data_IF_238566445043
#
_entry.id   IF_238566445043
#
_cell.length_a   1.000
_cell.length_b   1.000
_cell.length_c   1.000
_cell.angle_alpha   90.00
_cell.angle_beta   90.00
_cell.angle_gamma   90.00
#
_symmetry.space_group_name_H-M   'P 1'
#
loop_
_entity.id
_entity.type
_entity.pdbx_description
1 polymer ?
#
# COMPACT_ATOMS: atom_id res chain seq x y z
N UNK A 1 -53.24 9.34 19.91
CA UNK A 1 -52.04 10.28 20.77
C UNK A 1 -51.25 9.37 21.07
N UNK A 2 -50.26 8.45 20.22
CA UNK A 2 -48.77 8.92 19.92
C UNK A 2 -48.10 8.10 21.30
N UNK A 3 -47.49 7.15 21.33
CA UNK A 3 -46.43 6.48 22.30
C UNK A 3 -45.55 6.78 21.41
N UNK A 4 -44.77 7.98 22.20
CA UNK A 4 -43.20 7.62 21.54
C UNK A 4 -42.48 7.28 21.88
N UNK A 5 -41.66 6.13 21.06
CA UNK A 5 -40.86 5.52 21.44
C UNK A 5 -39.51 6.28 21.88
N UNK A 6 -38.75 5.67 22.58
CA UNK A 6 -37.65 5.89 23.22
C UNK A 6 -36.59 6.66 23.06
N UNK A 7 -36.28 7.30 22.94
CA UNK A 7 -35.07 8.17 22.13
C UNK A 7 -33.89 7.43 22.21
N UNK A 8 -33.20 6.75 20.92
CA UNK A 8 -32.39 5.86 21.07
C UNK A 8 -30.54 6.46 21.88
N UNK A 9 -29.83 6.11 22.25
CA UNK A 9 -29.22 6.89 23.16
C UNK A 9 -27.69 7.54 22.47
N UNK A 10 -27.93 8.79 22.87
CA UNK A 10 -26.58 9.45 22.60
C UNK A 10 -25.66 9.46 21.70
N UNK A 11 -25.01 8.11 21.80
CA UNK A 11 -23.93 7.09 21.04
C UNK A 11 -24.86 6.83 19.31
N UNK A 12 -25.64 6.76 19.71
CA UNK A 12 -26.43 6.29 18.58
C UNK A 12 -26.32 7.51 17.69
N UNK A 13 -27.05 8.91 17.93
CA UNK A 13 -27.27 9.79 17.36
C UNK A 13 -26.07 10.49 17.53
N UNK A 14 -24.91 10.55 17.42
CA UNK A 14 -23.40 10.70 17.31
C UNK A 14 -23.11 10.06 15.86
N UNK A 15 -23.58 9.16 16.26
CA UNK A 15 -23.10 7.79 14.48
C UNK A 15 -23.89 8.39 13.39
N UNK A 16 -25.42 8.91 13.44
CA UNK A 16 -26.05 9.55 12.59
C UNK A 16 -25.08 10.97 12.07
N UNK A 17 -24.65 11.33 12.73
CA UNK A 17 -23.80 12.62 12.53
C UNK A 17 -22.48 12.63 11.43
N UNK A 18 -21.93 11.69 11.86
CA UNK A 18 -20.71 11.24 10.68
C UNK A 18 -20.99 11.20 9.21
N UNK A 19 -19.71 11.44 8.57
CA UNK A 19 -20.06 11.82 6.71
C UNK A 19 -19.98 9.86 6.71
N UNK A 20 -20.96 9.81 5.60
CA UNK A 20 -20.60 8.41 5.19
C UNK A 20 -19.60 7.83 4.69
N UNK A 21 -18.18 8.94 4.02
CA UNK A 21 -17.15 8.09 4.21
C UNK A 21 -16.17 7.93 5.14
N UNK A 22 -16.69 8.19 6.65
CA UNK A 22 -16.13 7.16 7.63
C UNK A 22 -16.36 6.15 7.46
N UNK A 23 -17.02 4.83 6.98
CA UNK A 23 -17.28 4.14 7.08
C UNK A 23 -18.68 3.22 7.82
N UNK A 24 -18.28 2.09 8.61
CA UNK A 24 -19.09 1.10 9.74
C UNK A 24 -17.54 0.68 10.17
N UNK A 25 -17.90 0.85 11.99
CA UNK A 25 -17.13 -0.16 12.52
C UNK A 25 -17.70 -1.90 12.48
N UNK A 26 -16.92 -2.57 12.37
CA UNK A 26 -17.90 -4.20 12.39
C UNK A 26 -18.38 -4.46 13.42
N UNK A 27 -18.78 -5.38 13.40
CA UNK A 27 -19.84 -5.92 14.36
C UNK A 27 -20.66 -7.07 14.20
N UNK A 28 -21.45 -7.72 15.08
CA UNK A 28 -22.08 -9.19 15.15
C UNK A 28 -20.80 -10.01 15.20
N UNK A 29 -21.09 -11.14 13.86
CA UNK A 29 -20.04 -12.17 13.30
C UNK A 29 -18.84 -12.15 13.10
N UNK A 30 -18.99 -10.68 12.24
CA UNK A 30 -17.31 -9.79 11.81
C UNK A 30 -17.01 -9.99 13.25
N UNK A 31 -17.17 -8.95 13.87
CA UNK A 31 -16.19 -8.68 15.04
C UNK A 31 -16.32 -10.24 15.85
N UNK A 32 -17.01 -10.88 16.17
CA UNK A 32 -16.35 -12.30 16.50
C UNK A 32 -15.32 -12.82 15.83
N UNK A 33 -15.28 -12.42 14.49
CA UNK A 33 -14.40 -13.67 13.65
C UNK A 33 -12.78 -12.46 13.86
N UNK A 34 -13.02 -11.55 13.78
CA UNK A 34 -11.80 -10.88 14.48
C UNK A 34 -11.17 -10.51 15.29
N UNK A 35 -11.96 -11.23 16.70
CA UNK A 35 -11.44 -11.13 18.14
C UNK A 35 -11.12 -12.92 18.14
N UNK A 36 -10.94 -13.72 17.09
CA UNK A 36 -10.29 -15.39 16.80
C UNK A 36 -9.40 -15.41 15.97
N UNK A 37 -9.36 -14.13 15.56
CA UNK A 37 -7.93 -14.18 14.63
C UNK A 37 -6.78 -14.09 15.48
N UNK A 38 -5.95 -15.15 14.89
CA UNK A 38 -4.14 -15.22 15.64
C UNK A 38 -3.68 -13.93 15.60
N UNK A 39 -3.97 -13.01 14.45
CA UNK A 39 -3.49 -11.14 14.43
C UNK A 39 -3.64 -10.36 15.18
N UNK A 40 -4.98 -10.84 15.96
CA UNK A 40 -5.58 -9.94 16.42
C UNK A 40 -5.37 -9.64 18.02
N UNK A 41 -4.84 -9.08 18.54
CA UNK A 41 -4.62 -8.54 20.17
C UNK A 41 -4.45 -7.28 21.01
N UNK A 42 -4.76 -7.62 22.32
CA UNK A 42 -4.91 -6.09 23.00
C UNK A 42 -5.96 -5.14 22.37
N UNK A 43 -7.06 -5.75 21.29
CA UNK A 43 -8.19 -5.30 21.01
C UNK A 43 -7.78 -4.21 19.50
N UNK A 44 -6.47 -4.86 18.76
CA UNK A 44 -6.18 -4.25 17.71
C UNK A 44 -5.10 -5.13 17.10
N UNK A 45 -5.50 -5.54 15.58
CA UNK A 45 -4.82 -6.30 14.67
C UNK A 45 -3.08 -5.69 14.82
N UNK A 46 -1.80 -6.79 15.16
CA UNK A 46 -0.72 -6.36 14.91
C UNK A 46 0.24 -6.59 14.05
N UNK A 47 1.27 -5.68 13.95
CA UNK A 47 1.97 -5.68 12.62
C UNK A 47 2.89 -7.42 12.72
N UNK A 48 3.36 -7.86 11.93
CA UNK A 48 4.24 -9.28 11.77
C UNK A 48 5.56 -9.18 12.70
N UNK A 49 6.08 -7.48 12.09
CA UNK A 49 7.19 -7.17 13.02
C UNK A 49 6.83 -5.57 13.95
N UNK A 50 7.38 -5.77 14.96
CA UNK A 50 6.90 -4.02 16.06
C UNK A 50 7.33 -3.28 14.84
N UNK A 51 6.32 -2.10 14.77
CA UNK A 51 6.49 -0.95 13.48
C UNK A 51 5.87 0.77 14.09
N UNK A 52 6.56 1.36 14.33
CA UNK A 52 6.24 2.49 14.48
C UNK A 52 5.10 3.30 13.62
N UNK A 53 4.12 3.14 14.00
CA UNK A 53 2.81 3.26 13.21
C UNK A 53 2.34 5.42 13.14
N UNK A 54 3.14 5.72 14.04
CA UNK A 54 3.21 7.23 14.40
C UNK A 54 3.69 8.09 14.47
N UNK A 55 3.98 9.25 13.71
CA UNK A 55 5.12 10.05 13.27
C UNK A 55 6.09 9.95 14.83
N UNK A 56 7.17 10.02 14.75
CA UNK A 56 8.21 9.81 15.43
C UNK A 56 8.39 11.08 15.77
N UNK A 57 9.35 11.89 16.72
CA UNK A 57 9.74 13.44 16.99
C UNK A 57 8.62 14.10 17.17
N UNK A 58 8.57 15.27 17.12
CA UNK A 58 8.04 16.54 17.55
C UNK A 58 6.57 17.06 16.38
N UNK A 59 5.75 16.98 17.03
CA UNK A 59 4.55 17.52 15.42
C UNK A 59 4.71 19.18 15.67
N UNK A 60 5.38 19.68 16.35
CA UNK A 60 5.95 21.36 15.77
C UNK A 60 7.08 20.83 14.57
N UNK A 61 7.89 19.99 14.57
CA UNK A 61 9.06 20.07 13.96
C UNK A 61 8.37 19.29 12.74
N UNK A 62 8.26 18.62 12.69
CA UNK A 62 7.24 17.65 11.55
C UNK A 62 6.60 19.16 11.14
N UNK A 63 5.96 19.66 11.67
CA UNK A 63 4.86 20.57 10.81
C UNK A 63 5.52 22.03 10.26
N UNK A 64 6.78 22.49 10.43
CA UNK A 64 7.61 23.01 10.21
C UNK A 64 7.88 22.82 8.82
N UNK A 65 8.70 21.48 8.69
CA UNK A 65 9.15 20.76 7.93
C UNK A 65 7.97 20.70 6.43
N UNK A 66 6.96 20.30 7.02
CA UNK A 66 5.50 19.99 6.64
C UNK A 66 5.01 21.52 5.70
N UNK A 67 4.82 22.60 6.36
CA UNK A 67 4.92 23.81 5.75
C UNK A 67 6.11 24.69 5.20
N UNK A 68 7.22 24.01 5.29
CA UNK A 68 8.29 24.90 4.73
C UNK A 68 7.77 25.08 2.99
N UNK A 69 8.53 26.56 2.59
CA UNK A 69 7.53 26.51 1.24
C UNK A 69 8.87 26.15 0.45
N UNK A 70 10.07 26.76 0.51
CA UNK A 70 10.77 25.24 -0.76
C UNK A 70 10.79 24.31 -0.60
N UNK A 71 10.78 23.51 0.44
CA UNK A 71 10.27 22.02 0.51
C UNK A 71 9.01 21.75 -0.54
N UNK A 72 7.94 22.44 -0.02
CA UNK A 72 6.95 22.05 -0.81
C UNK A 72 6.80 22.39 -2.43
N UNK A 73 7.27 23.13 -2.70
CA UNK A 73 7.41 23.67 -4.15
C UNK A 73 7.94 22.13 -4.41
N UNK A 74 8.85 21.46 -4.36
CA UNK A 74 9.31 20.64 -4.83
C UNK A 74 8.66 19.40 -4.47
N UNK A 75 7.34 19.14 -3.82
CA UNK A 75 6.66 17.69 -3.57
C UNK A 75 5.19 18.13 -4.63
N UNK A 76 5.28 18.57 -5.67
CA UNK A 76 4.51 18.60 -7.29
C UNK A 76 5.42 19.06 -8.24
N UNK A 77 4.75 18.29 -9.38
CA UNK A 77 5.11 18.66 -10.60
C UNK A 77 4.96 20.29 -10.90
N UNK A 78 5.92 20.71 -11.88
CA UNK A 78 5.70 22.02 -12.17
C UNK A 78 5.20 22.09 -13.43
N UNK A 79 4.30 20.77 -14.31
CA UNK A 79 3.53 20.72 -15.77
C UNK A 79 2.64 19.67 -15.25
N UNK A 80 1.60 19.51 -16.57
CA UNK A 80 0.82 18.64 -16.51
C UNK A 80 0.89 16.85 -16.55
N UNK A 81 1.27 16.85 -15.77
CA UNK A 81 1.76 15.11 -15.77
C UNK A 81 1.28 14.16 -16.75
N UNK A 82 1.78 13.83 -17.48
CA UNK A 82 1.31 13.22 -19.07
C UNK A 82 -0.04 12.15 -18.96
N UNK A 83 -0.28 12.00 -18.99
CA UNK A 83 -1.23 10.72 -18.54
C UNK A 83 -1.95 9.75 -20.39
N UNK A 84 -1.77 8.55 -20.30
CA UNK A 84 -2.06 7.74 -21.48
C UNK A 84 -4.07 7.86 -21.52
N UNK A 85 -3.93 8.19 -22.90
CA UNK A 85 -5.53 8.10 -23.08
C UNK A 85 -6.24 6.90 -23.38
N UNK A 86 -5.84 5.89 -22.78
CA UNK A 86 -6.43 4.74 -22.88
C UNK A 86 -7.92 4.81 -23.23
N UNK A 87 -8.63 3.61 -24.13
CA UNK A 87 -9.71 3.89 -24.37
C UNK A 87 -10.36 2.42 -23.95
N UNK A 88 -11.54 2.18 -23.88
CA UNK A 88 -12.22 0.92 -23.69
C UNK A 88 -12.28 -0.25 -24.80
N UNK A 89 -12.13 0.59 -26.24
CA UNK A 89 -12.01 -0.30 -27.18
C UNK A 89 -9.97 -0.98 -26.88
N UNK A 90 -9.07 -0.50 -26.34
CA UNK A 90 -7.79 -0.50 -26.17
C UNK A 90 -8.08 -1.79 -24.92
N UNK A 91 -8.60 -1.48 -24.18
CA UNK A 91 -9.15 -2.84 -23.42
C UNK A 91 -9.88 -3.98 -23.68
N UNK A 92 -10.65 -3.76 -24.69
CA UNK A 92 -11.58 -4.76 -25.25
C UNK A 92 -10.67 -5.67 -25.82
N UNK A 93 -9.65 -5.95 -26.15
CA UNK A 93 -8.70 -7.23 -27.15
C UNK A 93 -7.75 -7.93 -25.47
N UNK A 94 -8.08 -8.87 -25.75
CA UNK A 94 -7.63 -9.65 -24.87
C UNK A 94 -5.64 -9.79 -25.06
N UNK A 95 -5.03 -9.20 -23.78
CA UNK A 95 -2.88 -9.47 -23.98
C UNK A 95 -3.00 -10.74 -24.64
N UNK A 96 -1.43 -10.42 -25.22
CA UNK A 96 -1.36 -11.64 -26.05
C UNK A 96 -0.82 -12.56 -25.52
N UNK A 97 0.37 -12.14 -24.39
CA UNK A 97 0.60 -12.59 -23.39
C UNK A 97 -0.03 -13.77 -22.05
N UNK A 98 -1.34 -13.11 -21.88
CA UNK A 98 -2.21 -13.45 -21.37
C UNK A 98 -2.23 -13.21 -19.91
N UNK A 99 -1.42 -11.98 -19.52
CA UNK A 99 -1.37 -11.05 -18.64
C UNK A 99 -1.17 -9.20 -18.89
N UNK A 100 -1.88 -8.32 -18.59
CA UNK A 100 -2.00 -6.67 -18.87
C UNK A 100 -1.98 -5.57 -17.75
N UNK A 101 -1.23 -4.72 -17.34
CA UNK A 101 -1.51 -4.16 -16.11
C UNK A 101 -1.64 -2.97 -16.86
N UNK A 102 -2.56 -2.30 -16.19
CA UNK A 102 -2.86 -0.32 -16.39
C UNK A 102 -2.71 -0.40 -15.11
N UNK A 103 -1.78 0.73 -15.22
CA UNK A 103 -1.78 1.75 -13.95
C UNK A 103 -2.22 3.25 -13.99
N UNK A 104 -3.70 3.00 -13.03
CA UNK A 104 -4.50 4.46 -13.06
C UNK A 104 -4.11 5.70 -12.53
N UNK A 105 -3.07 5.10 -11.74
CA UNK A 105 -2.50 6.29 -10.13
C UNK A 105 -2.55 5.77 -9.10
N UNK A 106 -1.89 6.34 -8.16
CA UNK A 106 -1.41 5.97 -7.10
C UNK A 106 -1.22 4.35 -6.94
N UNK A 107 -2.29 3.45 -5.96
CA UNK A 107 -2.02 2.14 -5.75
C UNK A 107 -3.09 1.49 -6.80
N UNK A 108 -3.94 2.03 -7.48
CA UNK A 108 -4.83 1.79 -8.57
C UNK A 108 -3.97 0.78 -9.95
N UNK A 109 -4.96 -0.17 -9.72
CA UNK A 109 -4.18 -0.94 -10.96
C UNK A 109 -5.34 -1.82 -11.54
N UNK A 110 -5.36 -1.65 -12.41
CA UNK A 110 -6.16 -2.83 -13.36
C UNK A 110 -5.33 -3.81 -14.07
N UNK A 111 -5.39 -4.78 -13.54
CA UNK A 111 -4.71 -6.32 -14.05
C UNK A 111 -5.88 -7.06 -14.87
N UNK A 112 -5.52 -7.63 -16.28
CA UNK A 112 -6.09 -8.82 -16.82
C UNK A 112 -5.12 -9.72 -16.78
N UNK A 113 -5.22 -10.35 -16.45
CA UNK A 113 -5.25 -12.14 -16.37
C UNK A 113 -5.89 -12.89 -16.05
N UNK A 114 -5.12 -14.20 -17.16
CA UNK A 114 -5.95 -15.31 -17.12
C UNK A 114 -7.58 -14.88 -17.74
N UNK A 115 -7.50 -14.27 -18.62
CA UNK A 115 -8.80 -13.76 -19.11
C UNK A 115 -9.74 -13.09 -17.94
N UNK A 116 -9.28 -12.84 -17.10
CA UNK A 116 -10.52 -11.84 -15.40
C UNK A 116 -9.64 -10.40 -15.30
N UNK A 117 -10.62 -9.57 -15.10
CA UNK A 117 -10.49 -8.56 -14.52
C UNK A 117 -10.12 -8.21 -13.13
N UNK A 118 -9.12 -8.12 -12.11
CA UNK A 118 -8.40 -7.38 -11.14
C UNK A 118 -8.48 -6.26 -10.92
N UNK A 119 -9.03 -5.29 -10.16
CA UNK A 119 -8.99 -3.91 -10.22
C UNK A 119 -8.06 -3.53 -8.46
N UNK A 120 -7.05 -3.56 -8.27
CA UNK A 120 -6.81 -3.34 -7.08
C UNK A 120 -6.66 -1.87 -6.43
N UNK A 121 -6.66 -1.63 -4.97
CA UNK A 121 -7.00 -0.78 -4.40
C UNK A 121 -7.87 0.86 -5.33
N UNK A 122 -9.08 0.64 -5.88
CA UNK A 122 -9.67 1.90 -6.87
C UNK A 122 -9.76 2.73 -6.32
N UNK A 123 -9.14 4.00 -6.57
CA UNK A 123 -9.79 5.55 -6.27
C UNK A 123 -9.48 6.80 -7.49
N UNK A 124 -11.08 6.37 -7.47
CA UNK A 124 -11.81 7.09 -8.71
C UNK A 124 -12.06 8.88 -8.45
N UNK A 125 -12.26 8.84 -7.00
CA UNK A 125 -12.63 10.08 -6.10
C UNK A 125 -11.20 11.13 -6.46
N UNK A 126 -11.13 12.65 -6.50
CA UNK A 126 -10.38 13.36 -6.45
C UNK A 126 -9.84 13.88 -5.22
N UNK A 127 -10.27 13.58 -4.67
CA UNK A 127 -9.45 13.75 -3.11
C UNK A 127 -9.44 12.55 -2.44
N UNK A 128 -8.00 12.57 -1.40
CA UNK A 128 -8.12 11.00 -0.39
C UNK A 128 -8.26 11.25 0.48
N UNK A 129 -9.84 11.93 1.30
CA UNK A 129 -10.61 12.37 2.12
C UNK A 129 -11.53 11.82 2.49
N UNK A 130 -12.50 12.26 3.93
CA UNK A 130 -13.49 12.19 3.88
C UNK A 130 -14.19 12.92 3.78
N UNK A 131 -13.66 14.22 3.53
CA UNK A 131 -14.59 15.62 2.57
C UNK A 131 -13.83 15.81 1.16
N UNK A 132 -15.18 16.35 0.44
CA UNK A 132 -15.02 16.71 -0.90
C UNK A 132 -14.12 18.16 -1.24
N UNK A 133 -14.10 19.07 -0.37
CA UNK A 133 -13.18 20.45 -0.06
C UNK A 133 -11.96 20.38 0.48
N UNK A 134 -11.99 19.22 0.92
CA UNK A 134 -10.19 18.98 2.31
C UNK A 134 -9.25 18.12 1.74
N UNK A 135 -8.70 17.93 2.24
CA UNK A 135 -7.27 16.64 2.09
C UNK A 135 -6.57 16.87 0.52
N UNK A 136 -6.13 15.84 1.05
CA UNK A 136 -4.72 15.66 -0.67
C UNK A 136 -5.52 15.37 -1.41
N UNK A 137 -5.30 16.24 -2.96
CA UNK A 137 -5.83 16.41 -4.01
C UNK A 137 -4.94 15.52 -4.88
N UNK A 138 -5.52 14.67 -5.88
CA UNK A 138 -4.71 14.36 -7.73
C UNK A 138 -4.20 15.53 -7.62
N UNK A 139 -2.88 14.99 -8.48
CA UNK A 139 -1.72 15.62 -8.81
C UNK A 139 -2.23 15.57 -10.92
N UNK A 140 -2.86 14.96 -10.90
CA UNK A 140 -3.51 14.29 -12.76
C UNK A 140 -4.95 13.74 -12.79
N UNK A 141 -5.93 14.07 -13.84
CA UNK A 141 -6.75 13.43 -13.90
C UNK A 141 -6.63 11.72 -13.90
N UNK A 142 -7.58 11.32 -13.34
CA UNK A 142 -7.72 9.37 -13.24
C UNK A 142 -7.73 9.22 -15.06
N UNK A 143 -6.83 8.23 -15.35
CA UNK A 143 -6.97 8.22 -16.86
C UNK A 143 -7.84 7.74 -17.49
N UNK A 144 -8.98 6.90 -16.96
CA UNK A 144 -9.82 6.37 -17.51
C UNK A 144 -11.43 6.46 -16.56
N UNK A 145 -12.38 6.75 -17.16
CA UNK A 145 -13.63 6.77 -16.47
C UNK A 145 -13.75 5.36 -15.65
N UNK A 146 -14.48 5.24 -14.95
CA UNK A 146 -14.73 3.58 -14.12
C UNK A 146 -15.65 2.58 -15.05
N UNK A 147 -16.47 3.59 -15.32
CA UNK A 147 -17.35 3.10 -16.07
C UNK A 147 -17.17 2.35 -17.64
N UNK A 148 -15.68 3.07 -18.39
CA UNK A 148 -14.95 2.77 -19.26
C UNK A 148 -13.89 1.45 -18.70
N UNK A 149 -13.98 0.88 -17.94
CA UNK A 149 -13.04 -0.15 -17.68
C UNK A 149 -13.87 -1.97 -17.92
N UNK A 150 -15.35 -1.51 -18.23
CA UNK A 150 -15.99 -2.53 -18.34
C UNK A 150 -16.51 -3.87 -17.42
N UNK A 151 -16.52 -4.94 -17.31
CA UNK A 151 -16.69 -5.67 -16.41
C UNK A 151 -15.78 -5.70 -15.73
N UNK A 152 -15.54 -5.71 -13.98
CA UNK A 152 -14.76 -6.09 -13.26
C UNK A 152 -15.21 -7.20 -12.33
N UNK A 153 -14.28 -7.95 -12.76
CA UNK A 153 -14.76 -9.14 -12.06
C UNK A 153 -14.85 -9.38 -10.45
N UNK A 154 -12.72 -8.76 -9.93
CA UNK A 154 -12.70 -8.54 -8.77
C UNK A 154 -12.47 -7.43 -8.42
N UNK A 155 -12.73 -7.05 -6.96
CA UNK A 155 -11.86 -5.84 -6.49
C UNK A 155 -11.30 -6.45 -5.09
N UNK A 156 -9.68 -5.79 -5.40
CA UNK A 156 -8.92 -6.22 -4.24
C UNK A 156 -8.55 -4.61 -3.71
N UNK A 157 -8.77 -5.16 -2.09
CA UNK A 157 -8.41 -3.48 -0.86
C UNK A 157 -7.35 -4.37 -0.29
N UNK A 158 -6.45 -3.58 0.06
CA UNK A 158 -5.08 -3.62 0.82
C UNK A 158 -5.59 -3.16 1.83
N UNK A 159 -6.13 -1.88 2.29
CA UNK A 159 -6.55 -1.70 3.66
C UNK A 159 -7.56 -0.73 3.83
N UNK A 160 -7.77 0.29 4.81
CA UNK A 160 -8.98 1.32 4.87
C UNK A 160 -8.59 2.41 4.77
N UNK A 161 -7.67 3.06 4.62
CA UNK A 161 -7.47 4.11 4.27
C UNK A 161 -8.31 4.99 3.21
N UNK A 162 -7.91 6.34 3.07
CA UNK A 162 -8.94 6.93 2.45
C UNK A 162 -8.27 7.10 0.51
N UNK A 163 -6.85 6.68 0.58
CA UNK A 163 -6.13 6.70 -0.89
C UNK A 163 -6.24 5.17 -1.22
N UNK A 164 -6.59 4.40 -0.61
CA UNK A 164 -6.92 2.93 -0.85
C UNK A 164 -8.89 2.59 -1.26
N UNK A 165 -8.99 3.25 -0.50
CA UNK A 165 -10.76 2.76 -0.08
C UNK A 165 -11.39 3.97 -0.21
N UNK A 166 -11.74 3.95 -2.12
CA UNK A 166 -12.60 5.75 -1.99
C UNK A 166 -13.94 4.96 -2.24
N UNK A 167 -14.85 5.89 -1.29
CA UNK A 167 -16.38 5.21 -1.49
C UNK A 167 -16.94 5.66 -2.46
N UNK A 168 -16.88 7.10 -3.05
CA UNK A 168 -17.22 6.91 -4.55
C UNK A 168 -16.73 6.08 -4.97
N UNK A 169 -16.14 5.57 -5.07
CA UNK A 169 -15.63 4.13 -6.31
C UNK A 169 -16.17 3.25 -6.07
N UNK A 170 -16.41 2.47 -4.51
CA UNK A 170 -17.25 1.57 -4.45
C UNK A 170 -18.56 1.49 -4.45
N UNK A 171 -19.19 2.65 -4.06
CA UNK A 171 -20.53 3.27 -4.39
C UNK A 171 -20.97 3.13 -6.06
N UNK A 172 -20.21 3.15 -6.80
CA UNK A 172 -20.40 2.78 -8.43
C UNK A 172 -19.94 1.15 -8.69
N UNK A 173 -19.18 0.72 -7.93
CA UNK A 173 -19.26 -1.02 -8.22
C UNK A 173 -20.19 -1.29 -7.68
N UNK A 174 -20.81 -1.23 -6.44
CA UNK A 174 -22.06 -1.75 -5.37
C UNK A 174 -23.16 -1.75 -7.06
N UNK A 175 -23.08 -1.09 -8.07
CA UNK A 175 -24.22 -1.18 -8.97
C UNK A 175 -23.70 -2.35 -9.66
N UNK A 176 -22.58 -3.26 -9.72
CA UNK A 176 -22.41 -4.29 -10.48
C UNK A 176 -22.13 -5.27 -10.00
N UNK A 177 -22.01 -6.70 -11.10
CA UNK A 177 -21.93 -7.80 -10.38
C UNK A 177 -19.98 -8.60 -9.81
N UNK A 178 -19.42 -6.89 -9.62
CA UNK A 178 -18.44 -7.30 -9.13
C UNK A 178 -18.36 -7.72 -7.71
N UNK A 179 -17.42 -8.43 -7.29
CA UNK A 179 -17.02 -9.38 -5.84
C UNK A 179 -15.84 -8.23 -5.49
N UNK A 180 -15.68 -8.60 -4.27
CA UNK A 180 -14.62 -7.75 -3.38
C UNK A 180 -14.21 -8.59 -2.65
N UNK A 181 -12.54 -8.98 -2.68
CA UNK A 181 -11.77 -9.73 -1.94
C UNK A 181 -11.08 -8.39 -0.72
N UNK A 182 -11.70 -8.33 0.36
CA UNK A 182 -11.05 -7.51 1.53
C UNK A 182 -10.68 -7.94 2.91
N UNK A 183 -9.46 -6.99 3.57
CA UNK A 183 -9.13 -7.92 4.95
C UNK A 183 -10.31 -7.56 6.10
N UNK A 184 -9.99 -8.39 6.98
CA UNK A 184 -10.80 -8.59 7.90
C UNK A 184 -11.71 -6.82 8.48
N UNK A 185 -12.87 -6.91 8.64
CA UNK A 185 -13.91 -5.73 9.22
C UNK A 185 -13.61 -5.05 7.91
N UNK A 186 -12.83 -4.72 7.21
CA UNK A 186 -13.42 -3.67 6.13
C UNK A 186 -14.49 -3.85 5.28
N UNK A 187 -15.14 -5.18 4.92
CA UNK A 187 -16.37 -5.78 4.36
C UNK A 187 -17.77 -4.74 5.25
N UNK A 188 -17.78 -4.12 6.91
CA UNK A 188 -18.60 -3.39 7.16
C UNK A 188 -18.46 -1.78 6.19
N UNK A 189 -17.02 -1.82 5.93
CA UNK A 189 -17.60 -0.18 4.97
C UNK A 189 -18.09 -0.02 3.80
N UNK A 190 -18.24 -1.26 2.94
CA UNK A 190 -18.79 -1.90 1.59
C UNK A 190 -20.20 -2.45 1.74
N UNK A 191 -20.28 -3.08 3.10
CA UNK A 191 -21.92 -2.81 3.30
C UNK A 191 -22.39 -1.25 3.34
N UNK A 192 -21.99 -0.73 4.13
CA UNK A 192 -22.66 0.41 4.82
C UNK A 192 -22.60 1.36 3.38
N UNK A 193 -21.74 1.65 2.53
CA UNK A 193 -22.03 2.02 1.23
C UNK A 193 -22.54 1.11 -0.16
N UNK A 194 -23.44 0.33 0.32
CA UNK A 194 -24.01 -0.51 -0.46
C UNK A 194 -23.67 -1.31 -0.98
N UNK A 195 -22.43 -2.17 -0.94
CA UNK A 195 -22.15 -3.61 -1.01
C UNK A 195 -22.99 -4.88 -0.86
N UNK A 196 -23.23 -5.59 -1.91
CA UNK A 196 -24.26 -6.97 -0.89
C UNK A 196 -23.04 -7.86 -0.17
N UNK A 197 -23.69 -7.96 1.04
CA UNK A 197 -22.52 -9.00 1.85
C UNK A 197 -22.27 -10.41 1.14
N UNK A 198 -22.95 -11.12 0.32
CA UNK A 198 -22.85 -12.06 -0.48
C UNK A 198 -21.55 -11.85 -1.91
N UNK A 199 -21.48 -10.65 -1.60
CA UNK A 199 -20.06 -10.42 -3.19
C UNK A 199 -19.17 -9.50 -1.97
N UNK A 200 -18.95 -9.86 -0.60
CA UNK A 200 -17.55 -9.37 -0.27
C UNK A 200 -16.92 -10.93 0.54
N UNK A 201 -15.85 -11.12 0.58
CA UNK A 201 -14.71 -11.77 0.65
C UNK A 201 -14.26 -11.31 1.49
N UNK A 202 -14.22 -11.18 2.99
CA UNK A 202 -13.21 -10.84 4.29
C UNK A 202 -12.17 -12.08 4.57
N UNK A 203 -10.84 -11.64 4.47
CA UNK A 203 -9.61 -12.44 4.41
C UNK A 203 -8.73 -12.44 5.70
N UNK A 204 -8.17 -13.26 6.64
CA UNK A 204 -6.98 -12.66 7.46
C UNK A 204 -5.91 -13.19 6.79
N UNK A 205 -4.80 -12.90 7.48
CA UNK A 205 -3.25 -13.45 6.52
C UNK A 205 -3.26 -14.54 6.61
N UNK A 206 -2.97 -14.99 5.07
CA UNK A 206 -2.78 -16.62 4.75
C UNK A 206 -4.07 -17.18 4.06
N UNK A 207 -5.10 -16.54 4.55
CA UNK A 207 -6.46 -17.36 4.05
C UNK A 207 -6.26 -16.54 2.41
N UNK A 208 -7.15 -17.32 1.71
CA UNK A 208 -7.20 -17.51 0.44
C UNK A 208 -9.06 -17.72 0.10
N UNK A 209 -9.11 -16.69 -0.90
CA UNK A 209 -10.46 -17.16 -1.51
C UNK A 209 -10.28 -17.04 -3.10
N UNK A 210 -10.80 -17.64 -3.84
CA UNK A 210 -11.53 -18.07 -5.32
C UNK A 210 -12.74 -17.12 -5.70
N UNK A 211 -12.15 -16.14 -7.08
CA UNK A 211 -13.11 -14.99 -7.40
C UNK A 211 -12.95 -15.23 -8.80
N UNK A 212 -14.36 -15.86 -9.70
CA UNK A 212 -13.37 -16.08 -11.16
C UNK A 212 -12.76 -17.12 -11.83
N UNK A 213 -12.46 -18.00 -10.82
CA UNK A 213 -11.31 -18.93 -11.29
C UNK A 213 -10.00 -18.51 -10.86
N UNK A 214 -9.61 -16.99 -10.31
CA UNK A 214 -8.26 -16.54 -9.99
C UNK A 214 -8.20 -17.23 -8.54
N UNK A 215 -7.14 -16.96 -7.79
CA UNK A 215 -7.03 -17.36 -6.82
C UNK A 215 -6.52 -15.77 -5.77
N UNK A 216 -6.79 -15.52 -4.91
CA UNK A 216 -6.65 -14.31 -3.91
C UNK A 216 -6.20 -14.75 -2.56
N UNK A 217 -5.10 -14.08 -2.21
CA UNK A 217 -4.37 -14.56 -1.18
C UNK A 217 -4.16 -13.55 -0.20
N UNK A 218 -4.86 -12.91 0.92
CA UNK A 218 -4.57 -11.89 1.93
C UNK A 218 -2.81 -12.38 2.12
N UNK A 219 -1.70 -11.90 2.09
CA UNK A 219 -0.53 -11.91 2.63
C UNK A 219 -0.10 -10.97 3.91
N UNK A 220 0.65 -11.36 4.47
CA UNK A 220 1.12 -10.19 5.93
C UNK A 220 1.79 -8.79 5.51
N UNK A 221 1.74 -7.66 5.83
CA UNK A 221 1.70 -6.58 5.77
C UNK A 221 2.85 -5.79 7.01
N UNK A 222 3.19 -4.67 6.39
CA UNK A 222 3.48 -4.19 7.81
C UNK A 222 3.19 -2.30 7.98
N UNK A 223 2.01 -2.71 8.26
CA UNK A 223 1.29 -1.12 8.23
C UNK A 223 0.08 -1.05 9.09
N UNK A 224 -0.95 -0.40 9.10
CA UNK A 224 -1.87 0.00 10.24
C UNK A 224 -3.23 0.26 9.06
N UNK A 225 -4.52 0.28 10.25
CA UNK A 225 -5.88 1.26 9.51
C UNK A 225 -5.97 2.44 10.04
N UNK A 226 -6.78 2.91 9.40
CA UNK A 226 -7.92 3.91 10.18
C UNK A 226 -8.41 4.89 9.29
N UNK A 227 -10.19 5.32 9.52
CA UNK A 227 -10.54 6.13 8.49
C UNK A 227 -11.26 7.22 9.63
N UNK A 228 -10.87 6.95 11.12
CA UNK A 228 -11.82 8.30 11.89
C UNK A 228 -10.94 8.76 13.30
N UNK A 229 -10.70 10.01 13.49
CA UNK A 229 -9.94 10.65 14.38
C UNK A 229 -10.04 10.13 15.60
N UNK A 230 -10.84 9.43 16.18
CA UNK A 230 -10.69 8.37 17.78
C UNK A 230 -11.17 7.16 18.11
N UNK A 231 -11.39 6.64 16.79
CA UNK A 231 -11.81 5.11 17.12
C UNK A 231 -10.71 4.05 17.34
N UNK A 232 -10.58 2.90 18.15
CA UNK A 232 -9.98 1.61 18.09
C UNK A 232 -10.41 1.12 16.95
N UNK A 233 -8.78 0.74 16.13
CA UNK A 233 -9.03 0.54 14.97
C UNK A 233 -9.39 -1.06 14.50
N UNK A 234 -10.33 -1.56 14.37
CA UNK A 234 -10.58 -3.23 14.09
C UNK A 234 -10.90 -2.89 12.73
N UNK A 235 -9.85 -3.39 11.61
CA UNK A 235 -9.89 -3.61 10.44
C UNK A 235 -8.40 -3.95 10.12
N UNK A 236 -8.66 -5.12 9.59
CA UNK A 236 -6.91 -5.29 8.97
C UNK A 236 -6.43 -4.73 7.71
N UNK A 237 -5.20 -4.69 7.35
CA UNK A 237 -4.50 -4.47 6.31
C UNK A 237 -3.81 -5.60 5.60
N UNK A 238 -3.48 -5.81 4.85
CA UNK A 238 -3.13 -6.80 4.02
C UNK A 238 -2.24 -6.41 2.51
N UNK A 239 -0.75 -6.90 2.21
CA UNK A 239 -1.02 -7.36 1.13
C UNK A 239 -1.31 -8.48 0.23
N UNK A 240 -1.16 -8.59 -1.44
CA UNK A 240 -2.18 -9.74 -1.90
C UNK A 240 -1.28 -10.32 -2.79
N UNK A 241 -1.13 -11.54 -2.82
CA UNK A 241 -1.01 -12.82 -3.88
C UNK A 241 -1.86 -13.02 -4.50
N UNK A 242 -1.58 -13.07 -5.83
CA UNK A 242 -3.09 -13.33 -7.11
C UNK A 242 -2.28 -14.43 -7.71
N UNK A 243 -3.15 -15.33 -8.12
CA UNK A 243 -2.43 -16.45 -9.19
C UNK A 243 -3.66 -17.12 -9.99
N UNK A 244 -3.78 -16.53 -10.98
CA UNK A 244 -4.30 -17.52 -11.79
C UNK A 244 -3.74 -18.63 -12.75
N UNK A 245 -4.40 -19.35 -13.33
CA UNK A 245 -4.31 -21.21 -14.10
C UNK A 245 -2.60 -20.96 -14.64
N UNK A 246 -2.23 -19.31 -15.27
CA UNK A 246 -0.90 -19.18 -16.04
C UNK A 246 0.01 -18.37 -15.02
N UNK A 247 -0.60 -17.17 -15.01
CA UNK A 247 0.28 -16.10 -14.36
C UNK A 247 -0.14 -15.74 -12.75
N UNK A 248 0.85 -15.02 -12.30
CA UNK A 248 0.76 -14.97 -10.55
C UNK A 248 1.65 -13.52 -10.58
N UNK A 249 0.77 -12.74 -9.75
CA UNK A 249 1.05 -11.12 -9.47
C UNK A 249 1.11 -10.73 -8.10
N UNK A 250 1.70 -9.61 -7.41
CA UNK A 250 1.85 -9.60 -6.11
C UNK A 250 1.11 -8.07 -6.21
N UNK A 251 0.50 -7.76 -5.07
CA UNK A 251 0.21 -6.34 -4.78
C UNK A 251 0.51 -5.88 -3.41
N UNK A 252 1.46 -5.25 -3.57
CA UNK A 252 1.88 -4.37 -1.79
C UNK A 252 1.01 -4.09 -1.13
N UNK A 253 -0.18 -3.01 -1.48
CA UNK A 253 -0.95 -2.23 -0.97
C UNK A 253 0.54 -0.85 -0.75
N UNK A 254 0.70 -0.67 0.70
CA UNK A 254 1.32 0.42 0.75
C UNK A 254 1.89 -0.09 2.62
N UNK A 255 2.75 -1.26 2.26
CA UNK A 255 2.95 -1.79 3.04
C UNK A 255 4.90 -1.34 4.16
N UNK A 256 5.31 -1.23 4.92
CA UNK A 256 6.39 -0.84 4.97
C UNK A 256 7.56 -2.15 4.72
N UNK A 257 9.11 -1.82 5.11
CA UNK A 257 9.77 -3.55 4.17
C UNK A 257 9.41 -4.37 5.89
N UNK A 258 9.45 -5.84 5.36
CA UNK A 258 9.77 -6.83 6.62
C UNK A 258 10.16 -7.41 6.39
N UNK A 259 10.81 -8.84 6.82
CA UNK A 259 11.20 -9.69 6.04
C UNK A 259 10.25 -11.06 5.79
N UNK A 260 9.28 -10.85 5.78
CA UNK A 260 8.30 -11.78 5.31
C UNK A 260 8.09 -11.64 4.22
N UNK A 261 8.39 -10.87 2.95
CA UNK A 261 8.58 -10.82 1.62
C UNK A 261 9.13 -12.10 1.17
N UNK A 262 10.09 -12.95 1.80
CA UNK A 262 11.11 -13.86 1.50
C UNK A 262 10.05 -15.10 1.60
N UNK A 263 9.45 -15.24 3.02
CA UNK A 263 8.06 -16.23 3.15
C UNK A 263 7.22 -16.00 2.09
N UNK A 264 6.90 -14.70 1.74
CA UNK A 264 5.47 -15.17 0.42
C UNK A 264 6.27 -14.91 -0.86
N UNK A 265 7.72 -14.71 -1.13
CA UNK A 265 8.05 -15.21 -2.98
C UNK A 265 8.56 -16.76 -2.56
N UNK A 266 8.95 -17.60 -1.30
CA UNK A 266 8.63 -18.67 -0.98
C UNK A 266 7.68 -19.57 -1.63
N UNK A 267 6.55 -19.48 -0.90
CA UNK A 267 5.17 -19.96 -0.84
C UNK A 267 4.33 -19.62 -2.08
N UNK A 268 4.51 -18.16 -2.72
CA UNK A 268 3.41 -18.06 -3.98
C UNK A 268 4.57 -17.59 -5.19
N UNK A 269 5.80 -17.20 -4.98
CA UNK A 269 6.67 -16.99 -6.13
C UNK A 269 6.71 -17.75 -7.10
N UNK A 270 7.57 -17.57 -8.28
CA UNK A 270 8.10 -16.40 -8.69
C UNK A 270 6.55 -15.57 -9.19
N UNK A 271 6.64 -14.24 -8.91
CA UNK A 271 5.63 -13.66 -9.83
C UNK A 271 5.97 -13.23 -11.15
N UNK A 272 5.20 -13.17 -11.93
CA UNK A 272 5.28 -12.15 -13.28
C UNK A 272 5.53 -10.93 -13.08
N UNK A 273 5.23 -10.50 -12.18
CA UNK A 273 4.87 -9.24 -11.82
C UNK A 273 4.68 -8.68 -10.78
N UNK A 274 5.61 -8.33 -9.76
CA UNK A 274 4.84 -7.30 -8.30
C UNK A 274 4.64 -5.67 -8.62
N UNK A 275 3.61 -5.25 -7.66
CA UNK A 275 3.05 -4.41 -8.17
C UNK A 275 3.38 -3.69 -6.32
N UNK A 276 5.16 -2.68 -6.55
CA UNK A 276 5.46 -2.11 -5.53
C UNK A 276 5.46 -1.03 -5.05
N UNK A 277 4.87 -0.39 -3.91
CA UNK A 277 4.74 0.81 -2.94
C UNK A 277 5.96 1.63 -3.24
N UNK A 278 6.56 2.52 -3.78
CA UNK A 278 8.02 3.37 -3.43
C UNK A 278 7.15 4.97 -3.56
N UNK A 279 6.47 5.11 -2.95
CA UNK A 279 5.87 6.51 -2.26
C UNK A 279 5.55 6.65 -0.60
N UNK A 280 5.26 7.96 -0.66
CA UNK A 280 4.92 8.12 0.66
C UNK A 280 5.82 8.14 1.79
N UNK A 281 7.36 7.81 1.62
CA UNK A 281 7.94 7.15 3.14
C UNK A 281 8.32 8.54 3.47
N UNK A 282 9.29 8.80 4.59
CA UNK A 282 9.42 9.70 5.80
C UNK A 282 9.79 9.21 6.95
N UNK A 283 10.96 9.79 7.12
CA UNK A 283 12.09 9.76 8.87
C UNK A 283 10.98 9.75 9.84
N UNK A 284 9.47 10.50 9.70
CA UNK A 284 8.75 10.23 10.76
C UNK A 284 7.86 9.34 11.23
N UNK A 285 7.84 8.00 10.16
CA UNK A 285 7.00 6.79 10.11
C UNK A 285 8.15 5.58 9.11
N UNK A 286 8.78 5.58 9.55
CA UNK A 286 10.43 4.67 8.87
C UNK A 286 9.92 3.09 8.80
N UNK A 287 8.57 2.56 9.07
CA UNK A 287 8.59 1.03 9.42
C UNK A 287 7.31 1.02 8.37
N UNK A 288 6.56 1.61 7.42
CA UNK A 288 5.23 1.40 7.15
C UNK A 288 4.77 2.05 5.95
N UNK A 289 6.26 2.41 5.31
CA UNK A 289 6.12 2.97 4.05
C UNK A 289 7.36 2.82 3.68
N UNK A 290 7.85 1.77 2.40
CA UNK A 290 8.77 1.72 1.60
C UNK A 290 9.63 3.00 1.07
N UNK A 291 11.20 2.91 1.34
CA UNK A 291 11.28 3.90 0.26
C UNK A 291 11.97 3.51 -1.20
N UNK A 292 12.44 3.83 -1.79
CA UNK A 292 12.42 2.91 -3.39
C UNK A 292 13.70 1.88 -3.63
N UNK A 293 14.51 2.06 -2.44
CA UNK A 293 15.38 0.83 -2.18
C UNK A 293 14.98 0.11 -1.54
N UNK A 294 14.31 0.00 -0.89
CA UNK A 294 13.32 -0.90 0.37
C UNK A 294 12.36 -2.01 -0.87
N UNK A 295 11.81 -0.59 -1.29
CA UNK A 295 10.87 -1.52 -2.78
C UNK A 295 11.44 -2.34 -3.69
N UNK A 296 12.72 -2.15 -3.85
CA UNK A 296 13.20 -3.25 -5.08
C UNK A 296 13.57 -4.20 -4.57
N UNK A 297 14.21 -4.27 -2.86
CA UNK A 297 14.54 -4.79 -1.80
C UNK A 297 13.45 -6.34 -1.63
N UNK A 298 12.56 -5.67 -1.21
CA UNK A 298 11.12 -6.47 -1.49
C UNK A 298 10.60 -7.15 -2.46
N UNK A 299 10.76 -6.67 -3.89
CA UNK A 299 10.68 -7.08 -5.27
C UNK A 299 11.96 -8.50 -5.42
N UNK A 300 13.20 -8.37 -4.91
CA UNK A 300 14.33 -9.42 -5.29
C UNK A 300 13.37 -10.17 -3.91
N UNK A 301 13.62 -10.30 -2.88
CA UNK A 301 12.67 -11.03 -1.44
C UNK A 301 11.72 -11.98 -2.36
N UNK A 302 10.55 -11.16 -3.23
CA UNK A 302 9.47 -12.08 -3.34
C UNK A 302 9.52 -12.70 -4.54
N UNK A 303 11.02 -13.12 -5.49
CA UNK A 303 11.50 -13.36 -6.23
C UNK A 303 12.49 -14.72 -5.96
N UNK A 304 12.62 -14.62 -4.57
CA UNK A 304 13.91 -15.57 -3.66
C UNK A 304 15.11 -14.88 -4.34
N UNK A 305 15.40 -13.89 -4.01
CA UNK A 305 16.27 -13.20 -4.17
C UNK A 305 17.01 -12.76 -5.58
N UNK A 306 16.21 -12.92 -6.95
CA UNK A 306 16.43 -12.91 -7.73
C UNK A 306 16.01 -11.90 -8.59
N UNK A 307 16.19 -11.07 -9.67
CA UNK A 307 15.50 -10.33 -10.81
C UNK A 307 15.16 -10.66 -11.17
N UNK A 308 13.87 -11.28 -11.17
CA UNK A 308 12.92 -12.00 -12.22
C UNK A 308 11.68 -11.29 -12.01
N UNK A 309 10.85 -11.27 -13.34
CA UNK A 309 9.66 -10.53 -13.54
C UNK A 309 9.95 -9.23 -13.67
N UNK A 310 8.49 -8.37 -13.97
CA UNK A 310 8.77 -7.39 -13.86
C UNK A 310 8.33 -6.32 -12.69
N UNK A 311 8.79 -5.32 -12.16
CA UNK A 311 8.59 -4.53 -11.31
C UNK A 311 7.56 -3.27 -11.28
N UNK A 312 6.18 -3.57 -10.95
CA UNK A 312 5.60 -1.95 -11.63
C UNK A 312 5.73 -1.25 -9.71
N UNK A 313 6.55 0.24 -9.98
CA UNK A 313 6.37 0.99 -9.08
C UNK A 313 4.83 2.04 -8.77
N UNK A 314 4.00 1.69 -7.90
CA UNK A 314 2.56 2.16 -7.31
C UNK A 314 2.90 3.51 -6.29
N UNK A 315 1.68 3.77 -5.50
CA UNK A 315 1.45 4.72 -4.68
C UNK A 315 2.47 6.22 -4.65
N UNK A 316 2.85 5.92 -5.99
CA UNK A 316 3.45 7.62 -6.15
C UNK A 316 2.92 8.58 -7.43
N UNK A 317 3.42 9.32 -7.52
CA UNK A 317 2.95 10.62 -8.33
C UNK A 317 1.47 11.34 -8.32
N UNK A 318 0.87 10.46 -7.69
CA UNK A 318 -1.09 10.62 -8.20
C UNK A 318 -0.92 11.79 -6.70
N UNK A 319 -0.88 11.88 -5.63
CA UNK A 319 -1.15 12.23 -4.62
C UNK A 319 0.37 12.79 -3.65
N UNK A 320 -0.04 14.05 -2.88
CA UNK A 320 1.27 14.64 -2.29
C UNK A 320 0.61 13.53 -1.10
N UNK A 321 1.30 13.00 -0.20
CA UNK A 321 1.44 12.50 1.02
C UNK A 321 2.56 12.17 2.11
N UNK A 322 3.67 13.07 1.86
CA UNK A 322 4.80 12.85 2.45
C UNK A 322 5.74 13.78 1.87
N UNK A 323 6.83 14.70 2.27
CA UNK A 323 7.67 15.61 2.55
C UNK A 323 8.29 15.50 1.38
N UNK A 324 8.96 14.30 0.84
CA UNK A 324 9.83 13.77 -0.04
C UNK A 324 9.48 14.33 -1.36
N UNK A 325 10.09 14.91 -2.26
CA UNK A 325 10.36 15.18 -3.75
C UNK A 325 9.54 14.98 -4.33
N UNK A 326 8.84 15.18 -5.18
CA UNK A 326 7.46 14.41 -6.24
C UNK A 326 8.09 13.68 -7.16
N UNK A 327 9.37 13.47 -7.52
CA UNK A 327 9.74 12.68 -8.44
C UNK A 327 11.14 11.55 -8.01
N UNK A 328 11.20 11.93 -6.31
CA UNK A 328 12.06 11.17 -5.84
C UNK A 328 12.19 9.49 -5.89
N UNK A 329 10.81 9.20 -5.47
CA UNK A 329 10.48 7.98 -5.86
C UNK A 329 10.63 7.57 -7.55
N UNK A 330 10.60 7.72 -8.20
CA UNK A 330 10.69 7.09 -9.71
C UNK A 330 12.29 7.17 -9.96
N UNK A 331 13.16 8.53 -9.74
CA UNK A 331 14.51 8.26 -9.71
C UNK A 331 14.89 7.15 -9.04
N UNK A 332 14.83 6.97 -7.21
CA UNK A 332 14.94 5.85 -6.82
C UNK A 332 15.04 4.84 -7.13
N UNK A 333 13.80 4.54 -7.45
CA UNK A 333 13.51 3.02 -8.10
C UNK A 333 14.19 2.88 -9.64
N UNK A 334 14.01 3.89 -10.29
CA UNK A 334 15.06 3.98 -11.55
C UNK A 334 16.74 3.04 -10.96
N UNK A 335 17.31 3.70 -9.74
CA UNK A 335 18.86 3.89 -9.57
C UNK A 335 18.32 2.29 -9.03
N UNK A 336 17.74 1.90 -8.17
CA UNK A 336 17.65 0.92 -7.27
C UNK A 336 17.89 -0.65 -8.52
N UNK A 337 16.62 -0.23 -9.56
CA UNK A 337 16.55 -1.28 -10.81
C UNK A 337 18.08 -1.54 -11.22
N UNK A 338 18.50 -0.05 -11.54
CA UNK A 338 19.92 -0.54 -12.09
C UNK A 338 20.94 -1.20 -11.16
N UNK A 339 21.35 -0.72 -10.37
CA UNK A 339 21.96 -1.33 -9.09
C UNK A 339 21.75 -2.97 -9.49
N UNK A 340 20.33 -3.55 -9.24
CA UNK A 340 20.22 -4.79 -9.26
C UNK A 340 20.11 -5.70 -10.42
N UNK A 341 20.19 -5.12 -11.13
CA UNK A 341 19.70 -5.82 -12.95
C UNK A 341 18.15 -6.04 -13.14
N UNK A 342 17.38 -5.81 -12.22
CA UNK A 342 16.30 -5.56 -12.40
C UNK A 342 15.07 -4.83 -13.76
N UNK A 343 14.20 -5.52 -13.83
CA UNK A 343 13.24 -5.20 -14.30
C UNK A 343 12.38 -4.80 -14.25
N UNK A 344 12.10 -3.47 -14.53
CA UNK A 344 11.01 -2.42 -14.12
C UNK A 344 9.96 -1.84 -15.18
N UNK A 345 9.10 -1.48 -14.96
CA UNK A 345 8.03 -1.01 -15.74
C UNK A 345 7.66 0.48 -14.65
N UNK A 346 7.90 1.30 -16.38
CA UNK A 346 7.72 2.60 -16.08
C UNK A 346 6.44 3.48 -16.67
N UNK A 347 5.34 2.74 -17.10
CA UNK A 347 4.13 3.29 -17.67
C UNK A 347 3.99 4.70 -17.15
N UNK A 348 3.43 5.47 -18.15
CA UNK A 348 2.20 6.86 -18.20
C UNK A 348 1.17 6.32 -17.55
N UNK A 349 0.27 6.95 -16.42
CA UNK A 349 -0.78 6.83 -15.90
C UNK A 349 -1.78 6.31 -16.90
N UNK A 350 -2.13 4.99 -17.21
CA UNK A 350 -3.51 4.71 -18.11
C UNK A 350 -2.87 3.88 -19.27
N UNK A 351 -1.30 3.50 -19.04
CA UNK A 351 -0.64 2.85 -20.12
C UNK A 351 -0.90 1.66 -20.00
N UNK A 352 -1.16 0.69 -20.72
CA UNK A 352 -1.28 -0.43 -20.48
C UNK A 352 -0.16 -1.24 -20.73
N UNK A 353 0.35 -2.29 -20.50
CA UNK A 353 1.40 -2.73 -21.17
C UNK A 353 1.37 -4.53 -20.33
N UNK A 354 1.93 -5.23 -20.79
CA UNK A 354 1.90 -6.66 -20.94
C UNK A 354 3.28 -6.94 -20.16
N UNK A 355 3.65 -7.47 -18.69
CA UNK A 355 5.00 -7.41 -18.00
C UNK A 355 5.68 -8.36 -18.68
N UNK A 356 5.20 -9.62 -19.09
CA UNK A 356 5.51 -10.74 -19.30
C UNK A 356 6.54 -10.60 -21.07
N UNK A 357 6.06 -9.68 -21.67
CA UNK A 357 6.72 -9.23 -23.05
C UNK A 357 8.19 -9.11 -22.92
N UNK A 358 8.33 -8.92 -24.47
CA UNK A 358 10.05 -8.73 -24.46
C UNK A 358 10.16 -7.68 -23.85
N UNK A 359 9.60 -6.19 -24.14
CA UNK A 359 10.50 -5.07 -23.16
C UNK A 359 8.50 -4.63 -22.86
N UNK A 360 9.19 -3.68 -21.56
CA UNK A 360 8.42 -2.99 -21.05
C UNK A 360 8.50 -1.38 -20.87
N UNK A 361 7.57 -0.54 -20.31
CA UNK A 361 7.66 0.61 -21.14
C UNK A 361 9.12 1.40 -19.93
N UNK A 362 9.98 2.28 -20.03
CA UNK A 362 11.18 2.22 -19.17
C UNK A 362 11.87 3.52 -19.36
N UNK A 363 10.59 4.57 -19.98
CA UNK A 363 11.12 5.75 -20.05
C UNK A 363 10.78 6.67 -18.77
N UNK A 364 11.65 7.32 -18.18
CA UNK A 364 11.42 7.83 -16.88
C UNK A 364 10.98 9.69 -17.53
N UNK A 365 9.40 9.53 -17.55
CA UNK A 365 8.56 10.44 -18.48
C UNK A 365 8.40 11.65 -17.03
N UNK A 366 8.47 11.75 -15.61
CA UNK A 366 8.24 12.79 -15.30
C UNK A 366 9.41 13.55 -14.97
N UNK A 367 10.92 13.49 -15.71
CA UNK A 367 11.47 14.14 -15.50
C UNK A 367 11.41 15.36 -16.52
N UNK A 368 10.42 15.15 -17.38
CA UNK A 368 9.97 16.01 -17.93
C UNK A 368 9.19 17.35 -17.42
N UNK A 369 8.27 16.85 -16.38
CA UNK A 369 7.40 17.85 -15.62
C UNK A 369 8.04 18.24 -13.94
N UNK A 370 9.11 17.54 -13.91
CA UNK A 370 10.05 17.52 -11.78
C UNK A 370 10.68 19.08 -12.05
N UNK A 371 9.94 19.60 -10.71
CA UNK A 371 10.60 20.96 -10.48
C UNK A 371 11.66 21.48 -10.73
N UNK A 372 12.88 20.53 -11.02
CA UNK A 372 14.28 20.85 -11.24
C UNK A 372 14.57 19.81 -11.76
N UNK A 373 15.73 19.98 -12.84
CA UNK A 373 16.14 18.85 -13.13
C UNK A 373 17.56 18.14 -12.60
N UNK A 374 16.69 16.69 -12.65
CA UNK A 374 17.37 15.74 -11.66
C UNK A 374 18.69 15.55 -12.56
N UNK A 375 19.68 16.60 -11.98
CA UNK A 375 21.38 16.04 -12.38
C UNK A 375 21.96 14.71 -11.85
N UNK A 376 21.25 14.62 -10.15
CA UNK A 376 21.75 13.41 -9.70
C UNK A 376 21.01 12.28 -8.86
N UNK A 377 21.56 11.25 -8.45
CA UNK A 377 20.82 10.12 -8.01
C UNK A 377 20.24 10.85 -6.79
N UNK A 378 19.01 10.75 -6.00
CA UNK A 378 18.78 11.28 -4.47
C UNK A 378 19.65 10.57 -3.37
N UNK A 379 20.03 11.89 -2.65
CA UNK A 379 20.60 11.44 -1.35
C UNK A 379 19.82 10.18 -0.39
N UNK A 380 18.44 10.00 -0.10
CA UNK A 380 17.87 9.33 -0.11
C UNK A 380 17.66 8.26 -0.67
N UNK A 381 17.96 7.95 -2.10
CA UNK A 381 18.03 6.29 -2.98
C UNK A 381 19.24 6.02 -2.07
N UNK A 382 19.23 5.05 -1.09
CA UNK A 382 20.14 4.45 -0.61
C UNK A 382 20.55 3.34 -1.07
N UNK A 383 21.41 2.84 -1.68
CA UNK A 383 21.51 1.50 -2.50
C UNK A 383 21.34 0.23 -1.76
N UNK A 384 20.74 -0.44 -2.63
CA UNK A 384 20.41 -1.66 -2.57
C UNK A 384 21.66 -2.28 -1.59
N UNK A 385 23.03 -2.35 -1.93
CA UNK A 385 23.73 -2.91 -1.57
C UNK A 385 23.74 -2.22 0.34
N UNK A 386 23.43 -1.23 0.35
CA UNK A 386 23.82 -0.49 1.71
C UNK A 386 22.84 -0.71 2.70
N UNK A 387 21.53 -1.40 2.50
CA UNK A 387 20.74 -2.33 3.07
C UNK A 387 20.98 -3.28 3.72
N UNK A 388 21.71 -3.60 4.75
CA UNK A 388 21.92 -4.90 5.44
C UNK A 388 21.13 -6.12 5.40
N UNK A 389 21.25 -7.31 4.92
CA UNK A 389 20.57 -8.54 5.05
C UNK A 389 19.89 -8.87 6.19
N UNK A 390 19.87 -8.41 7.32
CA UNK A 390 19.00 -8.28 8.83
C UNK A 390 19.21 -7.24 9.02
N UNK A 391 17.81 -6.67 9.63
CA UNK A 391 17.53 -5.79 10.67
C UNK A 391 17.47 -6.52 12.07
N UNK A 392 17.99 -7.76 12.25
CA UNK A 392 17.90 -8.71 13.31
C UNK A 392 19.20 -8.63 14.24
N UNK A 393 19.90 -7.56 14.58
CA UNK A 393 21.01 -7.83 14.99
C UNK A 393 21.14 -6.47 15.67
N UNK A 394 20.52 -5.91 16.90
CA UNK A 394 20.64 -4.82 17.57
C UNK A 394 20.24 -5.01 18.95
N UNK A 395 20.73 -5.85 19.54
CA UNK A 395 21.03 -5.96 21.28
C UNK A 395 22.12 -5.13 21.42
N UNK A 396 21.53 -3.48 21.94
CA UNK A 396 22.63 -3.04 22.62
C UNK A 396 22.48 -3.98 24.21
N UNK A 397 24.47 -3.92 24.02
CA UNK A 397 24.87 -3.75 25.54
C UNK A 397 25.84 -2.75 25.57
N UNK A 398 25.09 -2.03 26.76
CA UNK A 398 26.07 -1.24 27.25
C UNK A 398 27.82 -1.42 27.58
N UNK A 399 28.23 -0.85 27.03
CA UNK A 399 29.87 -0.76 27.95
C UNK A 399 29.86 -0.19 29.62
N UNK A 400 29.46 -1.54 30.08
CA UNK A 400 30.40 -1.71 31.75
C UNK A 400 31.97 -1.60 31.36
N UNK A 401 32.73 -0.82 31.64
CA UNK A 401 34.01 -0.81 31.55
C UNK A 401 34.91 0.11 32.48
N UNK A 402 35.09 0.05 34.07
CA UNK A 402 36.49 0.20 34.53
C UNK A 402 35.74 0.30 36.36
N UNK A 403 36.30 -1.13 36.74
CA UNK A 403 37.23 -1.17 37.92
C UNK A 403 37.72 -2.12 38.29
N UNK A 404 38.71 -2.47 37.86
CA UNK A 404 39.70 -3.31 39.31
C UNK A 404 41.04 -3.40 38.52
N UNK A 405 42.20 -2.36 38.91
CA UNK A 405 43.67 -3.25 38.51
C UNK A 405 44.29 -2.71 40.22
N UNK A 406 44.31 -3.47 40.97
CA UNK A 406 44.85 -2.77 42.71
C UNK A 406 45.02 -4.06 43.17
N UNK A 407 46.51 -4.82 43.36
CA UNK A 407 47.16 -5.38 44.71
C UNK A 407 47.31 -7.00 44.97
N UNK A 408 48.63 -7.77 44.34
CA UNK A 408 48.48 -8.96 45.21
C UNK A 408 49.64 -8.41 46.76
N UNK A 409 49.16 -8.59 47.41
CA UNK A 409 49.60 -8.70 48.88
C UNK A 409 49.07 -9.98 49.51
N UNK A 410 50.07 -10.46 49.70
CA UNK A 410 50.05 -11.61 50.69
C UNK A 410 49.77 -11.30 52.39
N UNK A 411 49.30 -12.10 53.32
CA UNK A 411 49.62 -12.14 55.03
C UNK A 411 48.49 -13.42 55.30
N UNK A 412 49.14 -14.14 55.97
CA UNK A 412 48.40 -15.12 56.87
C UNK A 412 47.41 -14.70 58.12
N UNK A 413 46.96 -15.72 58.10
CA UNK A 413 45.45 -15.73 59.06
C UNK A 413 45.59 -15.33 60.51
N UNK A 414 44.52 -15.08 61.12
CA UNK A 414 43.99 -16.00 62.78
C UNK A 414 43.02 -14.78 63.39
N UNK A 415 42.26 -15.97 63.65
CA UNK A 415 41.05 -15.67 64.84
C UNK A 415 39.63 -15.16 64.38
#
# INVERSE_FOLDING_TARGET
MTGADPLPPLRTRLRTLRPAAFGADPGGARMERIRRSPNFADGVFQNPVGARTRPSGSTLEFAKVYFRKEERARRAPVGTVPVHATTYADLAEAPATGLRLTWMGHSSVLAEIDGRRVLFDPVWGERCSPFAFAGPRRLHPVPLPLAALGPVDAVVISHDHYDHLDMPTIRALAGTDTVFAVPLGVGAHLERWGVSPDRVRELDWNETTKIAGISLTATPARHFCGRGLRNQQHTLWASWAVAGPEHRIYHSGDTGYFPGFKDIGAEYGPFDATMIQIGAYSEYWPDIHMTPAEGMRAHLDLQGGEPLGAMLPIHWATFNLAPHPWAEPGEGTLGAAQDAGARVALPLPGEPFEPTAQTVPAEPWWRAVAPQPIEQRPAAAARITDLSADPAGGTGRASDDEAAEAGHAEVAPTA
#
